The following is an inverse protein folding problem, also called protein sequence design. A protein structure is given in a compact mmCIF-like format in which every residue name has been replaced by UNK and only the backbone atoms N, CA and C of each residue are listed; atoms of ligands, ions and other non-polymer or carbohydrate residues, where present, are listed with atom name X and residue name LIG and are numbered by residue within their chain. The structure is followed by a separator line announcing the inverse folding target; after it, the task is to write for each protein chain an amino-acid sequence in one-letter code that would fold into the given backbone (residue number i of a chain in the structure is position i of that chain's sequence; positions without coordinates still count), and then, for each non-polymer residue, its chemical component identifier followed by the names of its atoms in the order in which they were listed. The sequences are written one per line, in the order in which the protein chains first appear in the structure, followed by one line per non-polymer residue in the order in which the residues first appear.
data_IF_694673814047
#
_entry.id   IF_694673814047
#
_cell.length_a   1.000
_cell.length_b   1.000
_cell.length_c   1.000
_cell.angle_alpha   90.00
_cell.angle_beta   90.00
_cell.angle_gamma   90.00
#
_symmetry.space_group_name_H-M   'P 1'
#
loop_
_entity.id
_entity.type
_entity.pdbx_description
1 polymer ?
#
# COMPACT_ATOMS: atom_id res chain seq x y z
N UNK A 1 -20.98 12.05 -4.18
CA UNK A 1 -21.31 11.19 -2.74
C UNK A 1 -19.96 11.89 -2.10
N UNK A 2 -20.07 11.70 -0.46
CA UNK A 2 -19.63 12.63 0.09
C UNK A 2 -18.18 11.27 1.00
N UNK A 3 -16.88 11.42 0.80
CA UNK A 3 -16.38 10.52 1.43
C UNK A 3 -15.51 11.08 3.31
N UNK A 4 -16.08 12.38 3.87
CA UNK A 4 -16.41 12.65 5.01
C UNK A 4 -16.09 11.30 5.97
N UNK A 5 -17.39 10.50 5.75
CA UNK A 5 -17.37 9.59 6.85
C UNK A 5 -16.29 8.32 7.21
N UNK A 6 -15.28 8.63 6.25
CA UNK A 6 -14.49 7.57 6.27
C UNK A 6 -13.32 8.47 7.05
N UNK A 7 -13.01 9.83 6.95
CA UNK A 7 -12.47 10.74 7.66
C UNK A 7 -12.59 10.67 9.27
N UNK A 8 -14.30 10.96 9.44
CA UNK A 8 -14.85 10.68 10.96
C UNK A 8 -14.34 9.79 11.18
N UNK A 9 -14.26 8.23 11.07
CA UNK A 9 -14.03 6.75 11.45
C UNK A 9 -13.08 5.79 10.64
N UNK A 10 -11.89 6.78 10.51
CA UNK A 10 -10.60 5.86 9.93
C UNK A 10 -10.64 4.21 10.28
N UNK A 11 -10.52 3.86 11.53
CA UNK A 11 -10.39 2.71 11.53
C UNK A 11 -12.08 1.68 11.31
N UNK A 12 -12.97 2.21 11.06
CA UNK A 12 -14.22 1.32 11.12
C UNK A 12 -13.79 0.76 9.23
N UNK A 13 -14.81 -0.50 9.36
CA UNK A 13 -15.13 -0.80 7.64
C UNK A 13 -15.55 0.20 7.22
N UNK A 14 -15.61 0.32 5.91
CA UNK A 14 -16.14 1.46 4.59
C UNK A 14 -17.77 1.04 4.84
N UNK A 15 -18.40 -0.16 5.14
CA UNK A 15 -19.97 -0.10 5.72
C UNK A 15 -20.29 0.17 6.74
N UNK A 16 -19.24 0.34 7.56
CA UNK A 16 -19.86 0.25 9.05
C UNK A 16 -19.36 2.34 8.89
N UNK A 17 -18.80 3.00 8.17
CA UNK A 17 -18.46 4.12 8.41
C UNK A 17 -19.38 5.03 7.21
N UNK A 18 -19.84 4.52 6.56
CA UNK A 18 -20.87 4.81 6.03
C UNK A 18 -22.36 5.04 6.56
N UNK A 19 -23.03 6.08 6.19
CA UNK A 19 -24.34 6.30 7.13
C UNK A 19 -25.66 5.21 6.68
N UNK A 20 -25.05 4.91 5.06
CA UNK A 20 -26.37 4.10 4.20
C UNK A 20 -26.24 3.20 3.59
N UNK A 21 -26.95 2.62 3.16
CA UNK A 21 -26.33 1.08 1.91
C UNK A 21 -26.01 1.56 0.74
N UNK A 22 -26.44 3.11 -0.04
CA UNK A 22 -26.14 3.76 -1.04
C UNK A 22 -25.16 4.28 -0.83
N UNK A 23 -24.64 5.08 -0.15
CA UNK A 23 -23.49 5.61 0.33
C UNK A 23 -22.18 4.39 0.20
N UNK A 24 -22.63 3.25 0.91
CA UNK A 24 -21.72 2.09 1.05
C UNK A 24 -21.35 1.21 0.11
N UNK A 25 -22.59 1.41 -0.89
CA UNK A 25 -22.55 1.13 -2.63
C UNK A 25 -21.17 1.78 -3.62
N UNK A 26 -21.68 3.17 -3.63
CA UNK A 26 -21.08 4.36 -4.11
C UNK A 26 -19.45 4.02 -3.56
N UNK A 27 -18.89 3.77 -2.27
CA UNK A 27 -17.67 4.35 -1.74
C UNK A 27 -17.39 3.15 -2.50
N UNK A 28 -17.44 1.59 -2.44
CA UNK A 28 -17.24 0.44 -2.93
C UNK A 28 -16.57 0.72 -4.56
N UNK A 29 -17.80 1.45 -5.59
CA UNK A 29 -17.65 1.66 -6.98
C UNK A 29 -16.34 2.34 -6.92
N UNK A 30 -16.31 3.93 -5.73
CA UNK A 30 -15.27 4.39 -6.24
C UNK A 30 -13.92 4.34 -6.31
N UNK A 31 -14.03 3.25 -5.00
CA UNK A 31 -12.78 2.68 -5.43
C UNK A 31 -12.44 1.66 -5.83
N UNK A 32 -13.32 1.16 -7.08
CA UNK A 32 -13.30 -0.09 -8.09
C UNK A 32 -12.69 0.83 -8.97
N UNK A 33 -12.91 1.98 -9.37
CA UNK A 33 -13.12 3.01 -10.73
C UNK A 33 -11.57 2.66 -10.86
N UNK A 34 -11.28 2.65 -12.51
CA UNK A 34 -9.91 2.71 -13.03
C UNK A 34 -9.72 3.88 -13.75
N UNK A 35 -10.18 4.70 -13.37
CA UNK A 35 -10.06 6.10 -13.34
C UNK A 35 -10.14 6.98 -11.94
N UNK A 36 -10.03 6.01 -10.88
CA UNK A 36 -9.80 6.93 -10.07
C UNK A 36 -8.52 6.21 -8.66
N UNK A 37 -7.18 6.80 -10.00
CA UNK A 37 -5.93 5.94 -9.50
C UNK A 37 -5.26 6.67 -8.66
N UNK A 38 -4.38 6.16 -7.16
CA UNK A 38 -3.61 6.71 -5.92
C UNK A 38 -3.39 8.09 -6.51
N UNK A 39 -2.40 7.95 -7.66
CA UNK A 39 -2.09 8.93 -7.89
C UNK A 39 -2.74 10.31 -8.17
N UNK A 40 -3.83 10.50 -8.68
CA UNK A 40 -5.33 11.57 -8.65
C UNK A 40 -5.97 11.26 -7.51
N UNK A 41 -6.02 10.37 -6.51
CA UNK A 41 -6.27 10.76 -5.19
C UNK A 41 -5.15 11.64 -4.19
N UNK A 42 -3.91 11.12 -4.44
CA UNK A 42 -2.72 11.68 -3.64
C UNK A 42 -2.27 13.54 -4.20
N UNK A 43 -2.31 13.63 -5.72
CA UNK A 43 -2.17 14.45 -6.42
C UNK A 43 -1.95 16.12 -5.77
N UNK A 44 -3.87 16.31 -5.37
CA UNK A 44 -4.01 17.59 -4.56
C UNK A 44 -3.38 17.48 -3.02
N UNK A 45 -3.43 16.10 -2.45
CA UNK A 45 -2.99 16.32 -1.20
C UNK A 45 -1.59 16.55 -1.19
N UNK A 46 -0.72 16.34 -1.98
CA UNK A 46 0.51 17.34 -2.44
C UNK A 46 0.73 18.47 -2.57
N UNK A 47 0.29 19.11 -3.08
CA UNK A 47 -0.34 20.61 -3.92
C UNK A 47 -0.41 21.30 -2.85
N UNK A 48 -1.56 20.70 -1.73
CA UNK A 48 -1.95 21.51 -0.87
C UNK A 48 -0.52 21.87 0.32
N UNK A 49 0.35 20.70 0.64
CA UNK A 49 1.38 20.53 1.03
C UNK A 49 2.18 21.71 0.99
N UNK A 50 2.56 21.45 -0.42
CA UNK A 50 3.46 22.38 -1.06
C UNK A 50 3.06 23.70 -0.32
N UNK A 51 1.93 24.45 -1.05
CA UNK A 51 1.01 25.35 -0.54
C UNK A 51 1.43 25.78 0.81
N UNK A 52 1.41 25.17 2.34
CA UNK A 52 1.21 25.26 3.58
C UNK A 52 2.49 25.44 3.85
N UNK A 53 3.67 24.54 3.04
CA UNK A 53 4.88 24.57 3.59
C UNK A 53 5.74 26.06 2.53
N UNK A 54 5.45 26.74 1.57
CA UNK A 54 5.70 28.22 1.73
C UNK A 54 5.78 29.09 2.61
N UNK A 55 4.45 29.05 3.42
CA UNK A 55 4.40 30.02 4.27
C UNK A 55 5.26 29.92 5.83
N UNK A 56 6.46 28.87 5.40
CA UNK A 56 7.28 28.54 6.67
C UNK A 56 8.62 28.94 6.08
N UNK A 57 9.71 30.22 6.60
CA UNK A 57 10.86 29.80 6.46
C UNK A 57 11.41 28.78 6.27
N UNK A 58 11.48 27.45 6.92
CA UNK A 58 11.96 26.41 7.49
C UNK A 58 10.97 25.32 7.98
N UNK A 59 10.91 24.30 7.59
CA UNK A 59 10.82 22.62 7.29
C UNK A 59 11.85 21.94 7.50
N UNK A 60 11.07 20.45 8.18
CA UNK A 60 11.87 19.11 7.79
C UNK A 60 11.06 18.70 6.94
N UNK A 61 11.47 17.45 6.20
CA UNK A 61 10.57 16.75 5.22
C UNK A 61 11.73 15.02 6.10
N UNK A 62 11.26 15.12 6.99
CA UNK A 62 11.40 13.46 7.41
C UNK A 62 10.82 11.98 6.32
N UNK A 63 11.54 11.14 6.21
CA UNK A 63 11.41 9.93 5.52
C UNK A 63 12.14 9.27 6.25
N UNK A 64 11.09 7.54 5.86
CA UNK A 64 10.55 6.93 6.40
C UNK A 64 10.48 5.35 5.48
N UNK A 65 10.55 4.43 5.84
CA UNK A 65 9.99 3.01 5.13
C UNK A 65 9.79 2.35 5.92
N UNK A 66 8.64 2.44 5.86
CA UNK A 66 6.99 1.32 7.01
C UNK A 66 6.82 0.25 5.36
N UNK A 67 6.62 -1.30 6.11
CA UNK A 67 6.24 -2.42 5.69
C UNK A 67 4.52 -2.93 6.19
N UNK A 68 3.74 -2.91 5.15
CA UNK A 68 2.61 -3.78 5.18
C UNK A 68 2.43 -4.94 4.94
N UNK A 69 1.91 -5.50 5.85
CA UNK A 69 2.01 -7.07 5.89
C UNK A 69 0.15 -7.27 5.85
N UNK A 70 -0.20 -7.90 4.59
CA UNK A 70 -1.62 -8.37 3.85
C UNK A 70 -1.27 -10.24 3.92
N UNK A 71 -0.29 -10.20 4.34
CA UNK A 71 -0.44 -12.43 4.25
C UNK A 71 -1.74 -12.77 4.79
N UNK A 72 -2.08 -12.15 5.55
CA UNK A 72 -3.67 -13.34 5.93
C UNK A 72 -4.97 -12.19 4.88
N UNK A 73 -4.57 -11.66 3.87
CA UNK A 73 -5.61 -11.30 2.84
C UNK A 73 -5.08 -11.85 1.28
N UNK A 74 -5.69 -13.40 1.32
CA UNK A 74 -5.41 -13.75 0.21
C UNK A 74 -6.23 -13.25 -0.95
N UNK A 75 -7.16 -12.35 -1.42
CA UNK A 75 -7.59 -12.25 -2.51
C UNK A 75 -7.25 -10.77 -2.68
N UNK A 76 -5.84 -10.57 -1.99
CA UNK A 76 -4.81 -9.09 -2.38
C UNK A 76 -4.09 -9.54 -3.19
N UNK A 77 -4.19 -9.18 -4.68
CA UNK A 77 -3.27 -8.91 -5.53
C UNK A 77 -2.19 -7.91 -5.83
N UNK A 78 -1.14 -8.57 -6.23
CA UNK A 78 0.31 -7.70 -6.78
C UNK A 78 0.92 -7.43 -5.28
N UNK A 79 0.87 -8.03 -4.51
CA UNK A 79 1.83 -8.78 -3.10
C UNK A 79 2.75 -9.01 -3.45
N UNK A 80 3.79 -8.62 -2.73
CA UNK A 80 5.28 -8.98 -2.90
C UNK A 80 5.88 -9.37 -1.60
N UNK A 81 7.11 -10.69 -1.52
CA UNK A 81 7.32 -10.78 -0.05
C UNK A 81 8.42 -9.68 0.12
N UNK A 82 7.79 -9.59 1.84
CA UNK A 82 8.70 -8.08 2.61
C UNK A 82 9.01 -8.45 3.61
N UNK A 83 9.66 -9.82 4.03
CA UNK A 83 10.24 -10.47 5.06
C UNK A 83 11.38 -11.25 4.53
N UNK A 84 11.74 -12.06 5.16
CA UNK A 84 13.14 -13.11 5.04
C UNK A 84 12.16 -14.36 3.95
N UNK A 85 12.91 -15.01 3.41
CA UNK A 85 12.38 -16.30 2.55
C UNK A 85 11.99 -17.32 3.13
N UNK A 86 12.11 -16.97 4.97
CA UNK A 86 11.65 -18.22 5.85
C UNK A 86 10.22 -17.92 6.48
N UNK A 87 9.71 -16.58 6.49
CA UNK A 87 9.17 -15.64 7.15
C UNK A 87 7.76 -15.81 6.91
N UNK A 88 7.81 -15.88 4.98
CA UNK A 88 6.45 -16.21 4.31
C UNK A 88 5.56 -14.83 4.58
N UNK A 89 5.90 -13.50 4.57
CA UNK A 89 5.20 -12.62 4.82
C UNK A 89 5.09 -11.77 3.52
N UNK A 90 4.41 -11.57 2.99
CA UNK A 90 3.63 -10.82 1.66
C UNK A 90 3.21 -9.48 2.41
N UNK A 91 3.33 -8.43 1.17
CA UNK A 91 2.86 -7.19 1.16
C UNK A 91 2.90 -6.37 0.37
N UNK A 92 3.30 -4.98 1.19
CA UNK A 92 4.23 -4.21 -0.17
C UNK A 92 4.67 -2.81 1.06
N UNK A 93 5.86 -2.16 0.49
CA UNK A 93 6.86 -1.38 1.13
C UNK A 93 6.17 0.39 0.73
N UNK A 94 6.37 1.33 2.22
CA UNK A 94 5.78 2.40 1.94
C UNK A 94 6.75 3.39 2.26
N UNK A 95 7.01 4.44 0.73
CA UNK A 95 8.38 5.38 1.82
C UNK A 95 7.29 6.73 1.10
N UNK A 96 7.69 7.17 2.40
CA UNK A 96 6.95 8.48 2.85
C UNK A 96 7.79 9.13 3.54
N UNK A 97 7.33 10.74 2.53
CA UNK A 97 7.73 12.23 3.26
C UNK A 97 7.14 12.81 3.81
N UNK A 98 7.17 13.19 5.25
CA UNK A 98 6.21 14.04 5.68
C UNK A 98 7.00 15.19 6.34
N UNK A 99 6.30 16.36 6.11
CA UNK A 99 6.59 17.96 6.45
C UNK A 99 6.05 18.61 7.71
N UNK A 100 7.14 18.53 8.65
CA UNK A 100 6.78 19.23 10.08
C UNK A 100 7.67 20.36 9.93
N UNK A 101 6.99 21.71 10.40
CA UNK A 101 7.73 22.29 11.52
C UNK A 101 8.87 22.45 12.13
N UNK A 102 9.51 23.20 12.25
CA UNK A 102 10.76 23.72 13.34
C UNK A 102 10.50 23.49 14.74
N UNK A 103 8.18 23.67 14.45
CA UNK A 103 8.05 23.02 16.43
C UNK A 103 7.81 22.12 16.09
N UNK A 104 7.29 21.14 14.73
CA UNK A 104 7.27 20.01 14.83
C UNK A 104 5.67 19.83 14.97
N UNK A 105 4.92 20.57 14.31
CA UNK A 105 3.54 20.66 13.62
C UNK A 105 3.48 20.00 12.25
N UNK A 106 2.46 19.31 12.32
CA UNK A 106 2.50 18.29 10.80
C UNK A 106 2.12 19.32 9.55
N UNK A 107 2.30 19.24 8.35
CA UNK A 107 2.08 20.03 7.46
C UNK A 107 1.23 19.18 6.22
N UNK A 108 1.73 17.95 6.61
CA UNK A 108 1.14 17.03 5.43
C UNK A 108 2.36 16.26 4.69
N UNK A 109 1.95 14.94 3.77
CA UNK A 109 3.07 14.28 2.59
C UNK A 109 3.41 15.02 1.81
N UNK A 110 4.50 14.79 1.38
CA UNK A 110 5.35 15.31 -0.17
C UNK A 110 5.01 14.25 -1.26
N UNK A 111 5.81 13.01 -0.76
CA UNK A 111 5.99 11.74 -1.32
C UNK A 111 5.03 10.64 -0.77
N UNK A 112 4.64 9.93 -1.48
CA UNK A 112 4.33 8.41 -0.86
C UNK A 112 4.43 7.69 -1.91
N UNK A 113 5.35 6.77 -1.85
CA UNK A 113 5.86 5.58 -3.31
C UNK A 113 5.50 4.43 -2.27
N UNK A 114 4.89 3.56 -3.22
CA UNK A 114 4.68 2.12 -2.53
C UNK A 114 5.54 1.21 -3.53
N UNK A 115 6.04 0.21 -3.37
CA UNK A 115 6.37 -0.86 -4.04
C UNK A 115 6.37 -2.37 -3.49
N UNK A 116 6.50 -3.13 -4.33
CA UNK A 116 6.48 -4.63 -3.56
C UNK A 116 7.95 -5.36 -4.31
N UNK A 117 9.07 -6.17 -3.78
CA UNK A 117 9.72 -7.02 -4.32
C UNK A 117 9.26 -8.02 -5.53
N UNK A 118 9.39 -8.05 -6.37
CA UNK A 118 8.92 -9.23 -7.41
C UNK A 118 9.38 -10.45 -6.89
N UNK A 119 8.36 -11.56 -6.14
CA UNK A 119 8.71 -12.72 -6.00
C UNK A 119 10.12 -13.37 -6.89
N UNK A 120 11.08 -13.66 -6.75
CA UNK A 120 12.28 -14.50 -7.45
C UNK A 120 11.38 -15.62 -8.10
N UNK A 121 11.51 -15.73 -9.24
CA UNK A 121 11.10 -17.46 -9.99
C UNK A 121 11.46 -18.29 -9.75
N UNK A 122 10.78 -19.03 -8.44
CA UNK A 122 11.49 -20.67 -8.09
C UNK A 122 12.26 -21.28 -9.16
N UNK A 123 13.64 -21.51 -9.10
CA UNK A 123 14.17 -22.52 -9.58
C UNK A 123 13.46 -23.77 -9.29
N UNK A 124 13.06 -24.33 -10.83
CA UNK A 124 12.59 -25.53 -10.90
C UNK A 124 13.26 -26.20 -10.87
N UNK A 125 13.63 -27.33 -9.56
CA UNK A 125 14.76 -28.64 -9.30
C UNK A 125 14.30 -29.39 -11.01
N UNK A 126 15.57 -29.35 -11.52
CA UNK A 126 15.62 -30.13 -12.59
C UNK A 126 15.63 -31.40 -12.36
N UNK A 127 14.43 -32.65 -13.42
CA UNK A 127 14.05 -33.73 -13.72
C UNK A 127 15.36 -34.54 -12.69
N UNK A 128 15.27 -35.50 -11.81
CA UNK A 128 15.99 -36.62 -12.34
C UNK A 128 14.76 -38.21 -12.14
N UNK A 129 14.34 -37.81 -12.97
CA UNK A 129 13.68 -39.48 -13.32
C UNK A 129 14.88 -40.03 -13.90
N UNK A 130 15.79 -40.36 -12.86
CA UNK A 130 16.34 -41.46 -13.11
C UNK A 130 16.03 -43.24 -12.99
N UNK A 131 15.33 -43.55 -13.81
CA UNK A 131 14.81 -45.43 -14.00
C UNK A 131 15.96 -46.11 -13.70
N UNK A 132 15.80 -46.60 -12.74
CA UNK A 132 16.38 -47.78 -11.94
C UNK A 132 15.72 -48.84 -13.54
N UNK A 133 16.57 -49.55 -14.20
CA UNK A 133 16.37 -50.90 -14.43
C UNK A 133 17.21 -51.77 -14.22
N UNK A 134 16.53 -52.69 -12.91
CA UNK A 134 17.42 -53.95 -12.33
C UNK A 134 16.20 -54.86 -12.49
N UNK A 135 16.12 -55.82 -13.62
CA UNK A 135 17.51 -57.06 -13.15
C UNK A 135 16.97 -57.90 -14.62
N UNK A 136 17.94 -58.48 -14.59
CA UNK A 136 17.92 -59.96 -14.91
C UNK A 136 17.17 -60.91 -16.41
N UNK A 137 17.78 -61.55 -16.78
CA UNK A 137 18.80 -62.48 -16.89
C UNK A 137 19.73 -62.53 -18.20
#
# INVERSE_FOLDING_TARGET
MSLRPLSASPQSAINAACEDWSATKAAYRLFDNEQVTAEKILSPHFQRTVERLSDHERVFAVQDTTYLDYTHHPLTEGLGPIGTASQHIYGFVKHTTLVVTASGLPLGCLRLGSGCSKAKPSQSQHAADGKRELQMD
#
